data_IF_085682881142
#
_entry.id   IF_085682881142
#
_cell.length_a   1.000
_cell.length_b   1.000
_cell.length_c   1.000
_cell.angle_alpha   90.00
_cell.angle_beta   90.00
_cell.angle_gamma   90.00
#
_symmetry.space_group_name_H-M   'P 1'
#
loop_
_entity.id
_entity.type
_entity.pdbx_description
1 polymer ?
#
# COMPACT_ATOMS: atom_id res chain seq x y z
N UNK A 1 -14.72 4.21 20.67
CA UNK A 1 -14.32 2.67 19.64
C UNK A 1 -14.53 3.18 18.46
N UNK A 2 -13.73 3.76 17.50
CA UNK A 2 -14.04 3.85 16.14
C UNK A 2 -13.18 2.61 15.37
N UNK A 3 -14.56 2.18 15.05
CA UNK A 3 -13.68 0.82 14.08
C UNK A 3 -12.92 1.66 12.62
N UNK A 4 -11.73 1.28 12.34
CA UNK A 4 -11.48 2.10 10.99
C UNK A 4 -12.51 1.64 10.21
N UNK A 5 -12.80 2.25 9.51
CA UNK A 5 -13.32 2.26 7.44
C UNK A 5 -12.28 1.72 7.08
N UNK A 6 -11.93 0.86 6.43
CA UNK A 6 -11.09 0.04 5.53
C UNK A 6 -9.89 1.34 5.49
N UNK A 7 -9.14 0.49 5.28
CA UNK A 7 -7.40 1.64 4.92
C UNK A 7 -7.11 1.13 3.42
N UNK A 8 -6.61 2.19 2.55
CA UNK A 8 -6.32 2.14 1.42
C UNK A 8 -4.67 2.51 1.25
N UNK A 9 -3.97 1.84 0.54
CA UNK A 9 -2.67 2.06 0.68
C UNK A 9 -2.51 2.59 -0.53
N UNK A 10 -2.31 3.80 -1.34
CA UNK A 10 -1.80 3.87 -2.76
C UNK A 10 -0.17 4.02 -3.03
N UNK A 11 0.50 3.01 -3.99
CA UNK A 11 1.59 3.24 -4.59
C UNK A 11 1.79 3.66 -5.65
N UNK A 12 2.63 4.49 -5.92
CA UNK A 12 2.60 5.38 -7.05
C UNK A 12 4.41 4.30 -7.87
N UNK A 13 3.74 3.44 -8.97
CA UNK A 13 4.87 3.10 -9.79
C UNK A 13 5.42 3.93 -11.09
N UNK A 14 6.13 3.72 -11.51
CA UNK A 14 6.61 4.23 -12.92
C UNK A 14 7.05 2.56 -13.67
N UNK A 15 5.86 3.12 -14.87
CA UNK A 15 6.43 1.79 -15.49
C UNK A 15 7.43 1.74 -17.25
N UNK A 16 7.76 1.01 -17.61
CA UNK A 16 8.34 1.30 -19.12
C UNK A 16 6.98 1.54 -19.86
N UNK A 17 7.00 2.13 -21.12
CA UNK A 17 5.80 2.47 -22.46
C UNK A 17 6.77 1.54 -23.85
N UNK A 18 6.06 0.15 -23.95
CA UNK A 18 5.90 0.07 -25.23
C UNK A 18 4.74 0.16 -26.05
N UNK A 19 5.06 0.75 -27.25
CA UNK A 19 3.78 0.71 -28.31
C UNK A 19 4.29 0.64 -29.79
N UNK A 20 3.46 0.58 -30.75
CA UNK A 20 3.24 -0.05 -32.15
C UNK A 20 4.81 0.76 -32.99
N UNK A 21 5.56 2.15 -32.30
CA UNK A 21 6.05 2.60 -33.00
C UNK A 21 7.25 2.50 -32.12
N UNK A 22 7.25 1.25 -30.93
CA UNK A 22 8.91 1.32 -30.34
C UNK A 22 9.06 1.52 -29.08
N UNK A 23 9.84 1.25 -28.05
CA UNK A 23 9.82 1.42 -26.61
C UNK A 23 10.45 3.17 -26.23
N UNK A 24 9.86 4.05 -25.70
CA UNK A 24 9.67 4.78 -25.17
C UNK A 24 10.09 4.87 -23.90
N UNK A 25 11.60 5.81 -23.75
CA UNK A 25 12.00 6.42 -22.18
C UNK A 25 10.47 6.90 -20.95
N UNK A 26 9.63 7.40 -21.67
CA UNK A 26 8.44 8.13 -21.13
C UNK A 26 7.71 7.04 -20.23
N UNK A 27 8.27 6.62 -18.67
CA UNK A 27 7.79 5.92 -18.21
C UNK A 27 6.89 6.63 -17.31
N UNK A 28 5.26 5.59 -17.60
CA UNK A 28 4.12 6.45 -17.17
C UNK A 28 4.08 5.86 -15.63
N UNK A 29 3.46 6.95 -14.74
CA UNK A 29 2.92 6.50 -13.95
C UNK A 29 1.65 6.50 -13.11
N UNK A 30 1.98 5.50 -12.42
CA UNK A 30 0.53 5.06 -12.06
C UNK A 30 0.37 4.90 -10.89
N UNK A 31 -0.76 5.44 -9.92
CA UNK A 31 -0.98 4.99 -9.04
C UNK A 31 -2.12 3.33 -9.07
N UNK A 32 -1.64 2.69 -8.17
CA UNK A 32 -1.95 1.33 -7.87
C UNK A 32 -2.42 1.90 -6.43
N UNK A 33 -3.75 1.45 -5.78
CA UNK A 33 -4.43 1.72 -5.03
C UNK A 33 -5.15 0.43 -4.55
N UNK A 34 -4.46 -0.05 -3.16
CA UNK A 34 -4.80 -1.76 -2.69
C UNK A 34 -5.63 -1.20 -1.46
N UNK A 35 -6.65 -2.02 -1.00
CA UNK A 35 -7.48 -2.27 0.09
C UNK A 35 -6.70 -3.05 0.73
N UNK A 36 -6.55 -2.04 2.22
CA UNK A 36 -6.03 -3.69 3.64
C UNK A 36 -7.69 -3.77 3.96
N UNK A 37 -8.07 -5.18 4.54
CA UNK A 37 -8.78 -5.43 5.02
C UNK A 37 -8.79 -4.95 6.24
N UNK A 38 -10.03 -4.32 6.96
CA UNK A 38 -10.55 -4.09 8.11
C UNK A 38 -9.58 -4.58 9.00
N UNK A 39 -9.50 -6.00 9.27
CA UNK A 39 -8.83 -6.75 10.19
C UNK A 39 -7.44 -6.11 10.24
N UNK A 40 -6.78 -5.97 9.28
CA UNK A 40 -5.18 -5.40 9.01
C UNK A 40 -4.87 -3.94 9.56
N UNK A 41 -5.75 -3.19 9.23
CA UNK A 41 -6.67 -2.10 9.72
C UNK A 41 -6.47 -1.89 11.20
N UNK A 42 -7.19 -2.40 11.74
CA UNK A 42 -7.32 -2.25 12.99
C UNK A 42 -6.24 -2.84 14.10
N UNK A 43 -5.35 -4.06 13.13
CA UNK A 43 -4.15 -4.38 13.56
C UNK A 43 -3.00 -3.43 13.76
N UNK A 44 -3.17 -2.65 12.56
CA UNK A 44 -2.01 -1.76 12.27
C UNK A 44 -2.35 -0.38 13.27
N UNK A 45 -3.40 -0.31 13.21
CA UNK A 45 -3.84 1.41 14.54
C UNK A 45 -3.47 0.73 15.71
N UNK A 46 -3.44 -0.68 16.19
CA UNK A 46 -3.86 -0.91 17.78
C UNK A 46 -2.06 -1.23 17.91
N UNK A 47 -1.23 -1.40 16.93
CA UNK A 47 -0.07 -1.95 17.21
C UNK A 47 0.89 -0.46 17.05
N UNK A 48 -0.05 0.31 16.42
CA UNK A 48 0.71 1.63 16.96
C UNK A 48 0.10 2.71 17.88
N UNK A 49 -0.83 2.57 18.52
CA UNK A 49 -1.69 3.05 19.78
C UNK A 49 -0.01 2.42 20.52
N UNK A 50 0.48 1.14 20.49
CA UNK A 50 1.00 0.37 21.65
C UNK A 50 2.35 0.63 21.93
N UNK A 51 2.97 1.82 20.51
CA UNK A 51 4.26 2.53 20.31
C UNK A 51 4.81 1.09 19.35
N UNK A 52 4.87 0.18 18.55
CA UNK A 52 5.20 -0.49 18.01
C UNK A 52 6.01 -0.17 16.75
N UNK A 53 7.15 -0.63 17.13
CA UNK A 53 8.32 -0.30 15.82
C UNK A 53 8.21 0.10 14.61
N UNK A 54 8.65 0.70 13.84
CA UNK A 54 8.50 0.99 12.26
C UNK A 54 8.62 -0.23 11.39
N UNK A 55 9.43 -1.07 11.46
CA UNK A 55 9.36 -2.85 11.24
C UNK A 55 8.00 -3.49 11.52
N UNK A 56 7.70 -3.26 12.86
CA UNK A 56 6.47 -3.83 13.03
C UNK A 56 5.19 -3.92 12.50
N UNK A 57 5.11 -2.16 12.23
CA UNK A 57 4.40 -1.99 11.70
C UNK A 57 4.55 -1.78 10.06
N UNK A 58 5.22 -2.20 9.52
CA UNK A 58 5.76 -2.25 7.92
C UNK A 58 5.64 -3.67 8.29
N UNK A 59 5.56 -5.22 8.64
CA UNK A 59 5.24 -5.84 8.74
C UNK A 59 3.62 -6.94 8.50
N UNK A 60 2.93 -5.81 9.40
CA UNK A 60 1.36 -5.68 9.34
C UNK A 60 0.67 -5.62 8.35
N UNK A 61 1.89 -4.57 7.41
CA UNK A 61 0.53 -4.22 6.63
C UNK A 61 1.40 -5.01 5.02
N UNK A 62 2.69 -5.53 5.39
CA UNK A 62 3.07 -6.09 3.76
C UNK A 62 1.95 -7.90 3.95
N UNK A 63 1.71 -8.16 5.64
CA UNK A 63 0.94 -9.14 5.44
C UNK A 63 -0.70 -9.11 4.83
N UNK A 64 -0.99 -7.58 4.95
CA UNK A 64 -2.10 -7.31 4.98
C UNK A 64 -2.62 -7.04 3.36
N UNK A 65 -1.22 -6.83 2.40
CA UNK A 65 -1.16 -6.45 1.32
C UNK A 65 -0.95 -7.97 0.43
N UNK A 66 -0.14 -9.09 0.94
CA UNK A 66 0.15 -10.26 0.45
C UNK A 66 -1.33 -10.46 -0.58
#
# INVERSE_FOLDING_TARGET
>A
MSTPGGLVVSTRARFGFEAAGGTTDDARVRDIPQALLPLYADQLFTAWEQGATEQQLQQIAADGLA
#
